data_IF_520841453711
#
_entry.id   IF_520841453711
#
_cell.length_a   1.000
_cell.length_b   1.000
_cell.length_c   1.000
_cell.angle_alpha   90.00
_cell.angle_beta   90.00
_cell.angle_gamma   90.00
#
_symmetry.space_group_name_H-M   'P 1'
#
loop_
_entity.id
_entity.type
_entity.pdbx_description
1 polymer ?
#
# COMPACT_ATOMS: atom_id res chain seq x y z
N UNK A 1 0.73 49.72 18.45
CA UNK A 1 0.17 48.82 17.45
C UNK A 1 0.98 47.74 17.09
N UNK A 2 1.30 46.72 18.10
CA UNK A 2 2.19 45.50 17.73
C UNK A 2 1.76 43.92 18.24
N UNK A 3 0.74 43.70 17.77
CA UNK A 3 -0.58 42.43 17.52
C UNK A 3 -0.78 41.38 16.61
N UNK A 4 -0.12 41.89 15.23
CA UNK A 4 -0.58 40.96 14.39
C UNK A 4 0.54 40.50 13.85
N UNK A 5 1.28 40.73 14.15
CA UNK A 5 2.91 39.65 13.24
C UNK A 5 2.60 38.23 14.26
N UNK A 6 2.10 38.03 15.40
CA UNK A 6 1.92 36.04 15.81
C UNK A 6 0.72 35.57 14.74
N UNK A 7 -0.29 36.20 14.51
CA UNK A 7 -0.96 35.83 13.72
C UNK A 7 -1.28 35.68 12.38
N UNK A 8 -0.13 36.01 11.62
CA UNK A 8 0.34 35.68 10.43
C UNK A 8 1.34 34.59 10.18
N UNK A 9 2.14 34.52 11.26
CA UNK A 9 3.07 33.70 11.20
C UNK A 9 2.25 32.11 11.60
N UNK A 10 1.08 32.22 11.88
CA UNK A 10 0.19 30.68 13.12
C UNK A 10 0.03 30.48 11.55
N UNK A 11 -0.91 31.50 10.67
CA UNK A 11 -1.62 31.03 9.49
C UNK A 11 -0.53 30.34 8.69
N UNK A 12 0.34 31.41 8.49
CA UNK A 12 1.63 30.32 7.41
C UNK A 12 1.72 29.08 7.94
N UNK A 13 1.92 28.94 9.29
CA UNK A 13 2.49 27.76 9.55
C UNK A 13 1.29 26.42 9.77
N UNK A 14 0.01 26.58 9.38
CA UNK A 14 -1.07 26.05 9.53
C UNK A 14 -1.34 25.37 8.13
N UNK A 15 -1.19 26.46 6.85
CA UNK A 15 -1.29 26.76 5.40
C UNK A 15 -0.15 25.68 4.84
N UNK A 16 1.35 25.84 5.68
CA UNK A 16 2.45 24.68 4.61
C UNK A 16 1.84 23.06 6.01
N UNK A 17 1.43 23.00 7.00
CA UNK A 17 0.65 22.06 7.38
C UNK A 17 -0.60 21.65 6.76
N UNK A 18 -1.64 22.38 6.08
CA UNK A 18 -2.47 21.59 5.17
C UNK A 18 -1.65 21.13 4.18
N UNK A 19 -1.09 21.82 3.49
CA UNK A 19 -0.41 21.37 2.35
C UNK A 19 0.57 20.24 2.24
N UNK A 20 1.45 20.02 3.30
CA UNK A 20 1.68 18.52 3.93
C UNK A 20 1.02 17.51 4.07
N UNK A 21 -0.13 17.86 5.02
CA UNK A 21 -1.02 16.89 4.98
C UNK A 21 -1.23 16.12 3.38
N UNK A 22 -1.62 16.84 2.50
CA UNK A 22 -2.11 17.11 1.11
C UNK A 22 -1.43 15.95 0.28
N UNK A 23 -0.28 16.46 0.20
CA UNK A 23 0.85 15.67 0.43
C UNK A 23 1.06 14.67 0.80
N UNK A 24 0.85 14.13 1.75
CA UNK A 24 1.15 12.74 2.45
C UNK A 24 0.05 11.78 2.00
N UNK A 25 -0.97 12.71 2.02
CA UNK A 25 -2.15 11.63 1.33
C UNK A 25 -2.34 11.20 0.11
N UNK A 26 -1.68 12.04 -0.56
CA UNK A 26 -1.44 11.89 -2.03
C UNK A 26 -0.15 10.61 -2.09
N UNK A 27 0.95 10.54 -1.13
CA UNK A 27 1.83 9.48 -1.32
C UNK A 27 1.24 8.48 -1.21
N UNK A 28 0.56 8.61 0.07
CA UNK A 28 -0.23 7.50 1.13
C UNK A 28 -0.85 6.77 0.11
N UNK A 29 -1.83 7.54 -0.98
CA UNK A 29 -2.64 6.71 -2.17
C UNK A 29 -1.04 6.06 -3.43
N UNK A 30 -0.25 6.76 -3.28
CA UNK A 30 0.96 6.40 -4.18
C UNK A 30 1.19 5.13 -4.35
N UNK A 31 1.70 4.72 -2.47
CA UNK A 31 2.76 3.72 -1.84
C UNK A 31 1.51 2.39 -1.95
N UNK A 32 0.53 2.71 -1.55
CA UNK A 32 -0.20 1.72 -1.89
C UNK A 32 -1.13 1.31 -2.53
N UNK A 33 -0.82 2.09 -3.95
CA UNK A 33 -1.02 1.16 -5.48
C UNK A 33 0.09 0.41 -5.57
N UNK A 34 1.28 0.81 -5.15
CA UNK A 34 3.15 0.23 -5.46
C UNK A 34 2.78 -0.90 -5.01
N UNK A 35 2.00 -1.24 -3.58
CA UNK A 35 1.89 -2.37 -2.81
C UNK A 35 0.93 -3.54 -3.14
N UNK A 36 -0.19 -3.21 -3.93
CA UNK A 36 -1.02 -3.83 -4.72
C UNK A 36 0.03 -4.43 -6.33
N UNK A 37 0.39 -3.16 -6.81
CA UNK A 37 1.24 -3.76 -8.13
C UNK A 37 1.93 -4.99 -7.82
N UNK A 38 3.31 -4.59 -7.00
CA UNK A 38 4.19 -5.49 -6.85
C UNK A 38 3.52 -6.45 -6.35
N UNK A 39 2.74 -6.64 -5.20
CA UNK A 39 2.55 -7.81 -5.23
C UNK A 39 1.59 -8.80 -5.84
N UNK A 40 0.64 -7.95 -6.85
CA UNK A 40 0.54 -8.71 -7.76
C UNK A 40 0.91 -9.37 -8.74
N UNK A 41 2.80 -8.70 -8.82
CA UNK A 41 3.81 -9.44 -10.20
C UNK A 41 4.13 -10.23 -9.40
N UNK A 42 4.42 -10.05 -7.74
CA UNK A 42 5.05 -11.13 -6.83
C UNK A 42 4.23 -12.50 -6.52
N UNK A 43 2.86 -12.45 -6.51
CA UNK A 43 1.99 -13.52 -6.73
C UNK A 43 1.95 -14.38 -8.02
N UNK A 44 2.29 -13.19 -9.28
CA UNK A 44 2.05 -14.00 -10.74
C UNK A 44 3.48 -15.16 -11.06
N UNK A 45 4.61 -14.40 -10.26
CA UNK A 45 5.47 -14.78 -10.72
C UNK A 45 5.47 -16.10 -9.99
N UNK A 46 5.10 -16.26 -8.63
CA UNK A 46 5.19 -17.33 -7.41
C UNK A 46 4.05 -18.37 -7.95
N UNK A 47 3.59 -17.96 -8.91
CA UNK A 47 1.95 -18.94 -9.11
C UNK A 47 1.22 -19.13 -8.07
N UNK A 48 1.30 -17.42 -7.32
CA UNK A 48 0.04 -17.83 -6.00
C UNK A 48 0.43 -18.52 -4.88
N UNK A 49 1.91 -18.86 -4.74
CA UNK A 49 2.56 -19.44 -3.72
C UNK A 49 2.93 -18.01 -3.01
N UNK A 50 1.95 -18.29 -1.97
CA UNK A 50 2.42 -16.87 -0.73
C UNK A 50 3.58 -16.77 -0.18
N UNK A 51 4.62 -15.39 -0.68
CA UNK A 51 5.86 -15.64 0.03
C UNK A 51 6.47 -15.62 1.54
N UNK A 52 4.79 -15.58 2.32
CA UNK A 52 5.37 -16.37 3.29
C UNK A 52 5.27 -18.06 3.94
N UNK A 53 5.49 -18.88 2.67
CA UNK A 53 5.31 -20.31 2.42
C UNK A 53 7.12 -20.26 2.68
N UNK A 54 7.19 -21.23 3.83
CA UNK A 54 8.79 -21.51 4.77
C UNK A 54 9.51 -22.30 3.11
N UNK A 55 10.78 -22.08 3.57
CA UNK A 55 12.00 -22.20 2.66
C UNK A 55 11.72 -24.14 2.05
N UNK A 56 10.87 -24.34 3.15
CA UNK A 56 10.91 -25.78 2.40
C UNK A 56 9.79 -26.14 1.45
N UNK A 57 8.84 -25.24 1.47
CA UNK A 57 7.65 -25.37 0.53
C UNK A 57 8.36 -25.11 -0.73
N UNK A 58 8.88 -24.75 -0.93
CA UNK A 58 9.52 -24.00 -2.56
C UNK A 58 10.42 -25.28 -2.64
N UNK A 59 11.44 -25.80 -2.00
CA UNK A 59 12.49 -26.87 -2.27
C UNK A 59 11.58 -28.21 -2.47
N UNK A 60 10.51 -27.99 -1.85
CA UNK A 60 9.66 -29.86 -1.94
C UNK A 60 9.10 -30.01 -3.19
N UNK A 61 8.46 -28.92 -3.99
CA UNK A 61 7.55 -28.58 -5.04
C UNK A 61 7.80 -28.24 -6.55
N UNK A 62 9.21 -29.48 -6.78
CA UNK A 62 9.48 -29.28 -7.85
C UNK A 62 8.68 -29.37 -9.02
N UNK A 63 7.70 -30.40 -9.01
CA UNK A 63 7.16 -30.59 -9.88
C UNK A 63 5.47 -30.40 -10.34
N UNK A 64 5.35 -29.88 -11.33
CA UNK A 64 3.60 -29.93 -11.68
C UNK A 64 2.53 -29.13 -11.18
N UNK A 65 2.38 -27.78 -11.07
CA UNK A 65 1.56 -26.87 -10.80
C UNK A 65 0.61 -26.68 -11.69
N UNK A 66 -0.93 -26.74 -11.67
CA UNK A 66 -1.61 -26.38 -12.28
C UNK A 66 -1.26 -24.58 -12.24
N UNK A 67 -1.81 -24.11 -13.34
CA UNK A 67 -2.06 -22.41 -12.76
C UNK A 67 -3.08 -21.68 -12.15
N UNK A 68 -1.76 -21.51 -10.96
CA UNK A 68 -2.74 -21.19 -9.53
C UNK A 68 -3.66 -19.73 -9.75
N UNK A 69 -4.71 -20.06 -9.68
CA UNK A 69 -5.21 -18.83 -9.96
C UNK A 69 -5.51 -17.88 -8.62
N UNK A 70 -4.55 -16.43 -8.45
CA UNK A 70 -4.49 -15.72 -7.45
C UNK A 70 -5.67 -15.15 -7.36
N UNK A 71 -6.34 -15.49 -6.02
CA UNK A 71 -7.27 -14.98 -5.35
C UNK A 71 -6.69 -13.40 -4.50
N UNK A 72 -7.92 -12.98 -4.03
CA UNK A 72 -7.65 -11.47 -3.49
C UNK A 72 -7.40 -11.64 -1.94
N UNK A 73 -7.52 -13.21 -1.44
CA UNK A 73 -7.09 -13.69 0.16
C UNK A 73 -6.02 -13.83 -0.11
N UNK A 74 -4.97 -13.96 -1.08
CA UNK A 74 -3.65 -14.02 -1.14
C UNK A 74 -2.95 -12.99 -1.40
N UNK A 75 -3.49 -11.56 -0.84
CA UNK A 75 -2.72 -10.27 -1.11
C UNK A 75 -2.69 -9.65 0.09
N UNK A 76 -2.25 -10.42 0.93
CA UNK A 76 -1.70 -10.20 1.98
C UNK A 76 -1.58 -9.25 2.82
N UNK A 77 -0.98 -8.33 2.17
CA UNK A 77 -0.11 -6.70 2.00
C UNK A 77 -1.48 -5.88 1.52
N UNK A 78 -2.01 -5.99 0.92
CA UNK A 78 -3.24 -5.15 0.42
C UNK A 78 -3.97 -5.29 1.29
N UNK A 79 -5.07 -6.66 1.73
CA UNK A 79 -5.81 -6.11 2.78
C UNK A 79 -6.29 -5.64 3.41
N UNK A 80 -5.37 -5.05 4.44
CA UNK A 80 -5.54 -3.86 5.49
C UNK A 80 -5.16 -2.59 4.59
N UNK A 81 -5.00 -2.28 3.74
CA UNK A 81 -4.81 -0.85 2.98
C UNK A 81 -6.69 -0.62 3.13
N UNK A 82 -6.75 0.80 3.37
CA UNK A 82 -7.86 1.73 3.14
C UNK A 82 -8.41 1.79 1.73
N UNK A 83 -7.85 2.31 1.36
CA UNK A 83 -8.25 2.92 -0.48
C UNK A 83 -8.64 1.30 -1.27
N UNK A 84 -8.00 -0.09 -1.02
CA UNK A 84 -8.12 -1.33 -1.69
C UNK A 84 -9.05 -1.72 -1.24
N UNK A 85 -10.06 -1.51 -0.06
CA UNK A 85 -11.52 -2.41 0.35
C UNK A 85 -12.13 -1.27 0.17
N UNK A 86 -12.53 0.11 0.22
CA UNK A 86 -13.73 0.99 -0.11
C UNK A 86 -14.17 0.95 -1.89
N UNK A 87 -13.37 -0.21 -2.52
CA UNK A 87 -13.98 -0.80 -4.04
C UNK A 87 -14.67 -1.93 -4.00
N UNK A 88 -15.35 -1.94 -2.58
CA UNK A 88 -16.24 -3.08 -2.20
C UNK A 88 -17.52 -2.50 -1.82
N UNK A 89 -17.96 -1.15 -1.57
CA UNK A 89 -19.32 -0.64 -1.25
C UNK A 89 -19.91 -0.34 -2.25
#
# INVERSE_FOLDING_TARGET
>A
MVKNQGKDETKLLLDKLLLKRKDIKEELKRIEKDVFRYETISLDVSQGSSVMKSLEFYSSNKSDKKKYLVKDSDRIFSKDLPQINDRKK
#
